data_IF_727419029287
#
_entry.id   IF_727419029287
#
_cell.length_a   1.000
_cell.length_b   1.000
_cell.length_c   1.000
_cell.angle_alpha   90.00
_cell.angle_beta   90.00
_cell.angle_gamma   90.00
#
_symmetry.space_group_name_H-M   'P 1'
#
loop_
_entity.id
_entity.type
_entity.pdbx_description
1 polymer ?
#
# COMPACT_ATOMS: atom_id res chain seq x y z
N UNK A 1 -4.01 19.08 -17.28
CA UNK A 1 -3.43 18.55 -16.61
C UNK A 1 -4.65 18.09 -16.30
N UNK A 2 -4.50 15.92 -15.74
CA UNK A 2 -5.60 15.45 -15.25
C UNK A 2 -5.32 15.97 -13.99
N UNK A 3 -6.75 16.14 -13.48
CA UNK A 3 -7.40 16.06 -12.10
C UNK A 3 -6.34 15.00 -11.18
N UNK A 4 -5.92 15.08 -10.60
CA UNK A 4 -5.45 14.25 -8.61
C UNK A 4 -6.49 13.83 -7.82
N UNK A 5 -6.74 12.39 -8.01
CA UNK A 5 -7.65 11.56 -7.60
C UNK A 5 -7.49 11.25 -6.30
N UNK A 6 -8.65 11.63 -5.42
CA UNK A 6 -8.68 12.03 -3.92
C UNK A 6 -9.57 10.76 -3.41
N UNK A 7 -9.16 9.96 -2.28
CA UNK A 7 -10.05 8.52 -1.55
C UNK A 7 -9.71 8.82 -0.16
N UNK A 8 -10.54 7.74 0.47
CA UNK A 8 -10.42 7.56 1.75
C UNK A 8 -10.04 6.21 2.36
N UNK A 9 -9.60 5.67 3.64
CA UNK A 9 -9.78 4.77 3.30
C UNK A 9 -10.89 3.90 4.14
N UNK A 10 -11.52 2.34 4.01
CA UNK A 10 -12.24 1.66 4.79
C UNK A 10 -12.48 2.10 6.38
N UNK A 11 -12.87 2.91 6.85
CA UNK A 11 -13.13 3.00 8.09
C UNK A 11 -13.58 1.97 8.45
N UNK A 12 -12.95 1.69 9.62
CA UNK A 12 -14.04 0.13 10.60
C UNK A 12 -14.54 0.50 11.58
N UNK A 13 -15.25 1.85 12.02
CA UNK A 13 -16.52 2.32 12.43
C UNK A 13 -17.55 2.20 12.01
N UNK A 14 -17.31 2.40 10.36
CA UNK A 14 -18.69 1.37 9.92
C UNK A 14 -18.88 0.50 9.60
N UNK A 15 -20.14 0.22 9.36
CA UNK A 15 -20.83 -1.48 9.62
C UNK A 15 -20.33 -2.33 8.58
N UNK A 16 -20.27 -1.76 7.41
CA UNK A 16 -20.15 -1.96 5.97
C UNK A 16 -19.62 -1.33 5.25
N UNK A 17 -19.38 -2.07 3.75
CA UNK A 17 -18.17 -1.37 2.81
C UNK A 17 -19.47 -0.63 2.31
N UNK A 18 -21.03 -0.73 2.12
CA UNK A 18 -21.70 0.55 1.42
C UNK A 18 -21.88 1.76 2.60
N UNK A 19 -21.46 1.56 3.42
CA UNK A 19 -21.53 2.64 4.15
C UNK A 19 -20.70 3.29 3.66
N UNK A 20 -18.97 3.18 3.76
CA UNK A 20 -18.03 3.47 3.92
C UNK A 20 -17.89 3.89 2.29
N UNK A 21 -18.49 3.34 1.64
CA UNK A 21 -19.09 3.64 -0.22
C UNK A 21 -19.71 4.99 -0.25
N UNK A 22 -21.20 5.22 0.68
CA UNK A 22 -21.82 6.29 0.37
C UNK A 22 -21.01 7.71 1.43
N UNK A 23 -20.31 7.21 2.17
CA UNK A 23 -19.49 8.23 3.05
C UNK A 23 -18.50 9.16 2.04
N UNK A 24 -17.99 8.33 1.26
CA UNK A 24 -16.84 8.58 -0.07
C UNK A 24 -17.48 9.35 -0.91
N UNK A 25 -18.57 9.34 -1.43
CA UNK A 25 -19.85 9.36 -2.63
C UNK A 25 -19.89 11.00 -2.14
N UNK A 26 -20.61 11.02 -0.74
CA UNK A 26 -21.30 12.16 -0.01
C UNK A 26 -19.67 13.19 0.06
N UNK A 27 -18.60 12.89 0.79
CA UNK A 27 -17.48 14.03 0.45
C UNK A 27 -16.70 14.17 -0.94
N UNK A 28 -17.27 13.55 -1.66
CA UNK A 28 -16.90 13.78 -3.29
C UNK A 28 -15.78 13.40 -3.96
N UNK A 29 -15.27 11.89 -2.91
CA UNK A 29 -14.12 11.69 -3.20
C UNK A 29 -14.18 10.59 -4.03
N UNK A 30 -13.20 10.57 -4.64
CA UNK A 30 -13.05 9.23 -6.20
C UNK A 30 -13.03 8.06 -5.82
N UNK A 31 -12.39 7.55 -4.74
CA UNK A 31 -11.95 6.31 -4.70
C UNK A 31 -11.99 5.61 -2.94
N UNK A 32 -12.22 4.50 -2.82
CA UNK A 32 -11.57 3.48 -1.52
C UNK A 32 -10.81 2.60 -1.60
N UNK A 33 -9.79 3.00 -0.57
CA UNK A 33 -8.83 1.90 -0.05
C UNK A 33 -9.30 0.73 0.97
N UNK A 34 -9.69 -0.34 0.15
CA UNK A 34 -10.33 -1.50 0.74
C UNK A 34 -9.08 -2.17 1.32
N UNK A 35 -9.48 -2.46 3.08
CA UNK A 35 -8.86 -2.83 4.00
C UNK A 35 -8.10 -4.54 3.88
N UNK A 36 -7.47 -5.27 3.14
CA UNK A 36 -7.67 -6.83 3.14
C UNK A 36 -7.33 -7.40 5.11
N UNK A 37 -6.77 -6.49 5.61
CA UNK A 37 -6.78 -7.09 7.01
C UNK A 37 -8.25 -7.66 7.32
N UNK A 38 -9.23 -7.00 6.68
CA UNK A 38 -10.63 -7.19 7.27
C UNK A 38 -11.45 -8.36 7.11
N UNK A 39 -11.80 -9.83 7.83
CA UNK A 39 -12.65 -10.44 7.41
C UNK A 39 -13.47 -10.39 6.22
N UNK A 40 -14.22 -9.11 5.92
CA UNK A 40 -15.39 -8.82 4.99
C UNK A 40 -14.57 -8.54 3.71
N UNK A 41 -13.22 -8.02 3.46
CA UNK A 41 -12.36 -7.83 2.46
C UNK A 41 -11.51 -8.74 2.37
N UNK A 42 -11.67 -9.99 2.52
CA UNK A 42 -10.38 -10.90 2.30
C UNK A 42 -10.44 -11.43 0.81
N UNK A 43 -9.57 -11.29 -0.12
CA UNK A 43 -9.74 -11.84 -1.50
C UNK A 43 -10.33 -12.63 -2.28
N UNK A 44 -10.30 -13.87 -1.33
CA UNK A 44 -11.13 -15.11 -1.28
C UNK A 44 -12.37 -14.96 -1.41
N UNK A 45 -12.98 -14.03 -0.62
CA UNK A 45 -14.32 -14.08 -0.09
C UNK A 45 -15.12 -13.10 -0.66
N UNK A 46 -14.39 -11.92 -1.37
CA UNK A 46 -14.96 -10.49 -2.00
C UNK A 46 -15.73 -10.66 -3.02
N UNK A 47 -17.24 -9.76 -2.65
CA UNK A 47 -18.25 -9.91 -3.59
C UNK A 47 -17.77 -8.71 -4.69
N UNK A 48 -17.12 -9.54 -5.75
CA UNK A 48 -16.92 -8.78 -6.42
C UNK A 48 -18.24 -8.23 -7.31
N UNK A 49 -19.38 -8.64 -7.53
CA UNK A 49 -20.47 -8.33 -8.69
C UNK A 49 -20.68 -7.33 -7.51
N UNK A 50 -21.45 -7.49 -6.45
CA UNK A 50 -21.98 -6.18 -5.66
C UNK A 50 -21.25 -5.06 -5.07
N UNK A 51 -19.38 -4.92 -5.09
CA UNK A 51 -18.94 -4.10 -5.21
C UNK A 51 -18.65 -3.50 -6.54
N UNK A 52 -19.02 -4.00 -7.79
CA UNK A 52 -19.25 -3.53 -9.08
C UNK A 52 -20.60 -2.65 -9.19
N UNK A 53 -21.68 -3.12 -8.13
CA UNK A 53 -22.75 -2.66 -8.26
C UNK A 53 -22.79 -1.64 -7.11
N UNK A 54 -22.07 -1.47 -6.21
CA UNK A 54 -21.72 0.11 -5.74
C UNK A 54 -21.00 0.77 -6.22
N UNK A 55 -19.80 0.57 -7.08
CA UNK A 55 -19.15 1.44 -7.55
C UNK A 55 -19.62 2.38 -8.84
N UNK A 56 -20.84 1.42 -9.59
CA UNK A 56 -21.40 1.81 -10.75
C UNK A 56 -22.81 3.17 -10.45
N UNK A 57 -23.12 2.36 -9.01
CA UNK A 57 -24.46 3.01 -8.61
C UNK A 57 -23.68 4.56 -7.95
N UNK A 58 -22.67 4.67 -6.92
CA UNK A 58 -22.20 5.84 -6.59
C UNK A 58 -20.86 6.84 -7.49
N UNK A 59 -20.63 6.34 -8.34
CA UNK A 59 -19.58 6.31 -9.14
C UNK A 59 -18.08 6.53 -8.82
N UNK A 60 -17.88 5.97 -7.92
CA UNK A 60 -16.58 5.85 -6.92
C UNK A 60 -15.62 4.63 -7.83
N UNK A 61 -14.57 4.68 -7.42
CA UNK A 61 -13.28 3.44 -7.77
C UNK A 61 -13.01 2.49 -6.62
N UNK A 62 -12.38 1.82 -6.30
CA UNK A 62 -11.85 0.86 -5.26
C UNK A 62 -10.01 0.87 -5.39
N UNK A 63 -9.22 0.45 -4.68
CA UNK A 63 -7.81 0.22 -4.63
C UNK A 63 -8.10 -1.06 -3.45
N UNK A 64 -7.24 -1.46 -2.98
CA UNK A 64 -6.76 -2.85 -2.16
C UNK A 64 -5.92 -2.58 -1.47
N UNK A 65 -5.85 -2.38 -0.23
CA UNK A 65 -4.46 -2.50 0.67
C UNK A 65 -4.51 -4.20 1.24
N UNK A 66 -3.50 -4.68 0.49
CA UNK A 66 -3.36 -5.90 1.39
C UNK A 66 -2.67 -6.32 2.50
N UNK A 67 -3.22 -7.37 3.43
CA UNK A 67 -2.86 -7.96 4.48
C UNK A 67 -1.09 -7.26 4.89
N UNK A 68 -1.25 -6.56 5.88
CA UNK A 68 0.35 -6.50 6.38
C UNK A 68 1.76 -7.02 6.20
N UNK A 69 0.91 -8.69 6.82
CA UNK A 69 2.10 -9.27 7.11
C UNK A 69 2.42 -10.04 5.97
N UNK A 70 1.97 -9.89 4.64
CA UNK A 70 2.53 -10.46 3.16
C UNK A 70 4.17 -10.24 3.29
N UNK A 71 4.01 -11.55 2.86
CA UNK A 71 5.58 -12.01 2.72
C UNK A 71 6.39 -12.33 1.36
N UNK A 72 6.76 -11.81 0.67
CA UNK A 72 7.00 -11.80 -1.03
C UNK A 72 8.48 -12.89 -0.63
N UNK A 73 9.72 -12.32 0.34
CA UNK A 73 10.56 -13.29 0.30
C UNK A 73 10.93 -13.93 1.33
N UNK A 74 9.56 -14.80 2.48
CA UNK A 74 9.80 -15.49 3.23
C UNK A 74 10.44 -16.76 2.91
N UNK A 75 11.40 -17.10 3.80
CA UNK A 75 12.48 -18.26 4.07
C UNK A 75 11.26 -19.71 3.49
N UNK A 76 10.72 -20.06 4.27
CA UNK A 76 10.12 -21.22 4.64
C UNK A 76 8.87 -20.91 3.12
N UNK A 77 9.23 -21.39 2.47
CA UNK A 77 8.41 -22.19 0.79
C UNK A 77 7.05 -21.94 0.95
N UNK A 78 6.31 -22.75 2.24
CA UNK A 78 4.88 -22.72 2.02
C UNK A 78 4.08 -21.77 2.49
N UNK A 79 4.98 -21.15 3.47
CA UNK A 79 4.23 -20.14 4.07
C UNK A 79 4.53 -18.66 2.81
N UNK A 80 5.57 -18.91 2.04
CA UNK A 80 5.63 -17.74 0.84
C UNK A 80 4.44 -18.20 -0.14
N UNK A 81 4.23 -19.76 -0.35
CA UNK A 81 2.93 -19.57 -1.11
C UNK A 81 1.90 -19.49 -1.14
N UNK A 82 2.00 -19.63 0.33
CA UNK A 82 0.13 -19.12 0.88
C UNK A 82 0.35 -17.83 0.72
N UNK A 83 1.05 -16.66 0.68
CA UNK A 83 1.64 -15.37 0.71
C UNK A 83 0.89 -15.02 -0.91
N UNK A 84 2.06 -15.74 -1.37
CA UNK A 84 1.61 -15.61 -3.05
C UNK A 84 0.24 -15.64 -3.49
N UNK A 85 -0.51 -17.00 -3.15
CA UNK A 85 -1.81 -17.58 -3.03
C UNK A 85 -3.06 -16.10 -2.41
N UNK A 86 -2.99 -15.48 -1.61
CA UNK A 86 -3.48 -14.22 -1.25
C UNK A 86 -3.21 -13.05 -2.01
N UNK A 87 -1.87 -13.02 -3.18
CA UNK A 87 -1.98 -12.12 -3.76
C UNK A 87 -2.52 -11.96 -5.05
N UNK A 88 -2.30 -13.45 -5.96
CA UNK A 88 -2.81 -14.07 -6.72
C UNK A 88 -4.41 -13.97 -6.68
N UNK A 89 -4.83 -14.22 -5.88
CA UNK A 89 -6.48 -13.63 -5.66
C UNK A 89 -6.71 -12.49 -5.63
N UNK A 90 -5.81 -11.51 -4.78
CA UNK A 90 -6.35 -10.26 -4.50
C UNK A 90 -6.01 -9.46 -6.17
N UNK A 91 -4.99 -10.07 -7.22
CA UNK A 91 -4.81 -9.58 -8.43
C UNK A 91 -6.00 -9.75 -9.69
N UNK A 92 -6.49 -10.90 -8.69
CA UNK A 92 -8.00 -11.20 -9.60
C UNK A 92 -9.08 -10.73 -9.65
N UNK A 93 -9.14 -10.03 -7.86
CA UNK A 93 -10.38 -9.83 -7.49
C UNK A 93 -9.90 -7.90 -8.07
N UNK A 94 -8.68 -7.54 -7.85
CA UNK A 94 -8.39 -6.12 -8.91
C UNK A 94 -8.85 -5.96 -10.18
N UNK A 95 -8.19 -6.85 -11.18
CA UNK A 95 -8.81 -6.49 -12.42
C UNK A 95 -10.15 -7.20 -12.57
N UNK A 96 -11.17 -7.76 -11.96
CA UNK A 96 -12.36 -7.34 -11.95
C UNK A 96 -13.42 -6.31 -11.57
N UNK A 97 -12.50 -5.73 -10.36
CA UNK A 97 -13.18 -4.24 -9.62
C UNK A 97 -12.50 -3.32 -10.96
N UNK A 98 -11.83 -3.22 -11.90
CA UNK A 98 -10.92 -2.64 -12.34
C UNK A 98 -9.97 -1.33 -11.68
N UNK A 99 -9.44 -1.89 -10.07
CA UNK A 99 -8.80 -1.50 -9.67
C UNK A 99 -7.08 -1.37 -10.15
N UNK A 100 -6.52 -0.39 -10.13
CA UNK A 100 -5.34 0.12 -10.99
C UNK A 100 -4.04 0.04 -9.45
N UNK A 101 -4.61 0.00 -8.62
CA UNK A 101 -3.57 -0.50 -6.82
C UNK A 101 -3.64 -0.94 -6.42
N UNK A 102 -2.90 -2.11 -6.02
CA UNK A 102 -3.09 -2.76 -4.93
C UNK A 102 -1.50 -2.42 -4.25
N UNK A 103 -1.74 -2.16 -2.71
CA UNK A 103 -0.99 -1.57 -1.82
C UNK A 103 -0.82 -2.55 -1.02
N UNK A 104 0.99 -3.27 -0.82
CA UNK A 104 1.62 -3.78 0.06
C UNK A 104 2.74 -3.29 0.87
N UNK A 105 3.33 -4.01 2.12
CA UNK A 105 4.16 -3.88 3.01
C UNK A 105 5.50 -4.75 2.50
N UNK A 106 6.48 -3.89 2.63
CA UNK A 106 7.41 -5.01 2.69
C UNK A 106 7.82 -5.31 4.25
N UNK A 107 7.79 -6.84 4.07
CA UNK A 107 7.80 -7.40 5.29
C UNK A 107 9.53 -7.38 6.18
N UNK A 108 9.59 -7.24 6.75
CA UNK A 108 11.25 -7.09 8.20
C UNK A 108 11.62 -7.98 8.02
N UNK A 109 11.18 -9.07 8.19
CA UNK A 109 11.54 -10.32 8.71
C UNK A 109 11.82 -10.32 9.87
N UNK A 110 12.04 -11.94 10.27
CA UNK A 110 12.45 -12.29 11.89
C UNK A 110 13.66 -11.49 11.85
N UNK A 111 14.03 -11.12 13.51
CA UNK A 111 15.27 -11.04 13.79
C UNK A 111 15.42 -11.29 14.97
N UNK A 112 16.75 -11.99 15.39
CA UNK A 112 17.61 -12.38 16.58
C UNK A 112 18.15 -11.37 17.35
N UNK A 113 18.04 -11.04 18.19
CA UNK A 113 18.57 -9.77 19.57
C UNK A 113 19.55 -10.90 20.30
N UNK A 114 20.68 -10.26 19.94
CA UNK A 114 21.71 -10.87 20.68
C UNK A 114 22.39 -9.87 21.72
N UNK A 115 23.06 -10.38 22.62
CA UNK A 115 23.87 -9.45 24.03
C UNK A 115 24.53 -8.60 23.58
N UNK A 116 24.99 -8.17 22.42
CA UNK A 116 25.34 -7.05 21.47
C UNK A 116 24.93 -6.44 20.24
N UNK A 117 24.40 -7.26 19.67
CA UNK A 117 23.37 -6.64 18.39
C UNK A 117 22.04 -7.40 18.13
N UNK A 118 21.73 -6.24 16.93
CA UNK A 118 20.44 -7.44 16.56
C UNK A 118 20.81 -7.72 14.79
N UNK A 119 20.14 -8.96 14.86
CA UNK A 119 20.68 -9.63 13.57
C UNK A 119 19.01 -9.79 12.86
N UNK A 120 19.18 -9.32 11.52
CA UNK A 120 18.04 -9.05 10.93
C UNK A 120 18.14 -10.09 9.91
N UNK A 121 17.55 -11.29 10.04
CA UNK A 121 17.53 -12.67 8.88
C UNK A 121 17.75 -12.00 7.57
N UNK A 122 16.84 -11.17 6.89
CA UNK A 122 17.16 -11.19 5.13
C UNK A 122 18.13 -10.64 5.09
N UNK A 123 18.81 -9.73 5.95
CA UNK A 123 19.80 -8.78 5.90
C UNK A 123 21.47 -9.86 5.68
N UNK A 124 20.80 -10.75 7.06
CA UNK A 124 22.32 -12.27 7.14
C UNK A 124 22.35 -13.22 5.67
N UNK A 125 21.15 -13.63 5.77
CA UNK A 125 21.05 -14.29 4.64
C UNK A 125 20.43 -14.02 3.26
N UNK A 126 20.76 -12.41 2.73
CA UNK A 126 20.34 -11.30 1.55
C UNK A 126 20.55 -11.98 0.32
N UNK A 127 21.12 -12.77 0.04
CA UNK A 127 21.06 -13.97 -1.41
C UNK A 127 20.05 -14.35 -1.64
N UNK A 128 19.60 -15.22 -0.42
CA UNK A 128 18.33 -16.45 -0.21
C UNK A 128 17.40 -15.27 -0.45
N UNK A 129 17.16 -14.44 0.60
CA UNK A 129 16.27 -13.37 0.06
C UNK A 129 15.28 -13.08 -1.24
N UNK A 130 16.65 -12.31 -1.49
CA UNK A 130 16.89 -11.60 -2.98
C UNK A 130 16.31 -13.04 -4.37
N UNK A 131 16.68 -14.34 -3.75
CA UNK A 131 16.57 -15.16 -4.82
C UNK A 131 14.80 -15.55 -4.54
N UNK A 132 14.31 -15.45 -3.37
CA UNK A 132 12.88 -16.07 -2.91
C UNK A 132 11.89 -14.47 -3.50
N UNK A 133 12.54 -13.85 -3.27
CA UNK A 133 11.89 -12.28 -4.03
C UNK A 133 11.90 -12.49 -5.83
N UNK A 134 12.89 -12.62 -6.37
CA UNK A 134 12.85 -12.93 -7.42
C UNK A 134 12.10 -13.85 -8.26
N UNK A 135 11.85 -15.36 -7.48
CA UNK A 135 10.84 -16.52 -7.91
C UNK A 135 9.52 -16.19 -7.63
N UNK A 136 8.91 -14.98 -6.70
CA UNK A 136 8.00 -14.35 -6.46
C UNK A 136 7.60 -13.17 -7.32
N UNK A 137 8.39 -12.66 -7.98
CA UNK A 137 7.78 -11.85 -9.25
C UNK A 137 7.67 -12.54 -10.11
N UNK A 138 8.59 -13.82 -10.86
CA UNK A 138 8.41 -14.30 -11.99
C UNK A 138 6.35 -14.81 -12.23
N UNK A 139 6.25 -15.44 -10.92
CA UNK A 139 4.85 -15.83 -10.77
C UNK A 139 3.91 -14.44 -10.86
N UNK A 140 4.27 -13.35 -10.27
CA UNK A 140 3.63 -12.31 -10.27
C UNK A 140 3.75 -11.71 -11.52
N UNK A 141 4.35 -11.23 -12.39
CA UNK A 141 4.79 -10.86 -13.68
C UNK A 141 3.53 -12.05 -14.59
N UNK A 142 3.25 -13.14 -14.26
CA UNK A 142 2.27 -13.91 -14.71
C UNK A 142 1.25 -12.88 -14.83
N UNK A 143 0.98 -12.96 -13.38
CA UNK A 143 -0.67 -12.69 -12.96
C UNK A 143 -1.15 -11.67 -13.02
N UNK A 144 -0.24 -10.68 -13.43
CA UNK A 144 -0.29 -9.13 -13.80
C UNK A 144 0.11 -9.15 -15.69
N UNK A 145 0.10 -10.16 -15.79
CA UNK A 145 -0.40 -10.42 -17.40
C UNK A 145 -0.95 -9.65 -17.87
N UNK A 146 -1.86 -9.02 -18.60
CA UNK A 146 -3.12 -8.79 -19.34
C UNK A 146 -4.10 -7.32 -19.01
N UNK A 147 -3.59 -7.41 -16.79
CA UNK A 147 -4.18 -6.73 -16.65
C UNK A 147 -3.92 -5.06 -16.46
N UNK A 148 -4.67 -4.65 -16.04
CA UNK A 148 -4.13 -2.69 -15.69
C UNK A 148 -3.90 -2.64 -14.44
N UNK A 149 -3.68 -3.52 -13.66
CA UNK A 149 -2.77 -3.74 -12.17
C UNK A 149 -1.63 -3.06 -12.06
N UNK A 150 -1.55 -2.54 -11.06
CA UNK A 150 0.30 -2.73 -10.41
C UNK A 150 0.08 -2.59 -8.81
N UNK A 151 1.17 -3.20 -8.44
CA UNK A 151 1.34 -3.34 -7.10
C UNK A 151 2.47 -2.17 -6.28
N UNK A 152 1.89 -1.38 -5.59
CA UNK A 152 2.48 -0.32 -4.70
C UNK A 152 2.96 -0.52 -3.55
N UNK A 153 4.68 -0.57 -3.76
CA UNK A 153 5.00 -0.73 -2.39
C UNK A 153 5.22 0.74 -1.66
N UNK A 154 4.67 0.70 -0.06
CA UNK A 154 4.40 1.37 0.91
C UNK A 154 5.92 1.22 1.38
N UNK A 155 6.32 2.72 1.87
CA UNK A 155 6.98 2.65 2.62
C UNK A 155 6.71 2.88 4.26
N UNK A 156 7.44 2.33 5.33
CA UNK A 156 6.99 1.72 6.66
C UNK A 156 8.20 1.87 7.56
N UNK A 157 9.18 2.70 6.95
CA UNK A 157 10.36 2.99 7.49
C UNK A 157 11.47 1.76 7.89
N UNK A 158 11.02 0.56 6.32
CA UNK A 158 12.25 -0.47 6.04
C UNK A 158 13.20 -0.04 4.74
N UNK A 159 12.55 0.99 3.99
CA UNK A 159 13.60 1.22 2.70
C UNK A 159 14.82 1.36 2.90
N UNK A 160 15.05 1.81 3.78
CA UNK A 160 16.36 2.44 4.38
C UNK A 160 17.38 1.19 4.50
N UNK A 161 16.65 -0.24 4.36
CA UNK A 161 17.48 -1.43 4.91
C UNK A 161 17.90 -2.00 3.71
N UNK A 162 19.22 -2.08 3.53
CA UNK A 162 20.14 -2.26 2.35
C UNK A 162 19.86 -3.56 1.40
N UNK A 163 18.73 -4.17 2.48
CA UNK A 163 18.33 -5.69 1.10
C UNK A 163 17.50 -5.55 0.97
N UNK A 164 16.43 -4.76 1.73
CA UNK A 164 14.88 -3.99 1.40
C UNK A 164 15.45 -3.41 0.51
N UNK A 165 16.00 -2.42 0.08
CA UNK A 165 16.27 -1.91 -0.69
C UNK A 165 16.83 -2.29 -2.20
N UNK A 166 17.24 -3.56 -2.34
CA UNK A 166 17.92 -3.93 -3.28
C UNK A 166 16.53 -5.06 -4.11
N UNK A 167 15.88 -5.70 -2.96
CA UNK A 167 14.23 -6.04 -3.11
C UNK A 167 13.34 -5.44 -3.84
N UNK A 168 13.29 -3.81 -3.44
CA UNK A 168 12.21 -3.13 -4.12
C UNK A 168 13.25 -2.86 -5.30
N UNK A 169 14.03 -2.10 -5.57
CA UNK A 169 14.82 -2.19 -7.12
C UNK A 169 14.76 -3.08 -7.93
N UNK A 170 14.69 -4.13 -7.31
CA UNK A 170 14.32 -5.90 -8.02
C UNK A 170 13.04 -5.76 -8.39
N UNK A 171 12.17 -5.37 -7.67
CA UNK A 171 10.09 -5.13 -8.07
C UNK A 171 9.79 -4.40 -9.12
N UNK A 172 10.90 -2.77 -9.07
CA UNK A 172 10.78 -1.83 -9.80
C UNK A 172 10.96 -2.36 -10.97
N UNK A 173 11.79 -2.69 -11.27
CA UNK A 173 12.31 -3.11 -12.59
C UNK A 173 11.45 -3.69 -13.55
N UNK A 174 10.44 -4.66 -13.14
CA UNK A 174 9.58 -5.35 -13.55
C UNK A 174 8.25 -4.43 -14.60
N UNK A 175 8.10 -2.93 -14.04
CA UNK A 175 7.55 -2.37 -14.28
C UNK A 175 5.91 -2.39 -14.19
N UNK A 176 6.14 -3.48 -13.18
CA UNK A 176 4.86 -3.84 -12.93
C UNK A 176 4.91 -3.03 -11.15
N UNK A 177 5.70 -2.86 -10.79
CA UNK A 177 5.71 -2.11 -9.44
C UNK A 177 5.41 -0.97 -9.31
N UNK A 178 4.92 -0.05 -8.51
CA UNK A 178 5.10 1.38 -8.34
C UNK A 178 5.19 1.19 -6.66
N UNK A 179 5.23 2.75 -6.20
CA UNK A 179 5.52 3.21 -4.79
C UNK A 179 3.92 3.67 -4.66
N UNK A 180 3.72 3.54 -3.08
CA UNK A 180 3.00 4.58 -2.18
C UNK A 180 3.89 5.43 -1.41
N UNK A 181 3.81 6.60 -0.97
CA UNK A 181 4.53 7.40 0.15
C UNK A 181 3.74 7.52 0.64
N UNK A 182 3.81 6.56 1.98
CA UNK A 182 2.80 7.56 3.30
C UNK A 182 3.92 8.51 4.20
N UNK A 183 3.05 9.72 4.13
CA UNK A 183 3.65 10.48 5.23
C UNK A 183 3.99 10.28 6.26
N UNK A 184 2.97 9.89 7.07
CA UNK A 184 2.88 9.64 8.66
C UNK A 184 3.94 8.93 8.72
N UNK A 185 4.00 7.95 8.04
CA UNK A 185 5.18 6.33 8.27
C UNK A 185 6.42 7.57 7.90
N UNK A 186 7.19 8.10 7.22
CA UNK A 186 7.99 9.03 6.92
C UNK A 186 8.72 9.85 8.09
N UNK A 187 7.44 10.88 8.52
CA UNK A 187 7.38 11.43 9.44
C UNK A 187 8.09 10.99 10.88
N UNK A 188 7.19 9.78 10.87
CA UNK A 188 7.28 8.89 12.65
C UNK A 188 9.16 8.34 12.85
N UNK A 189 9.23 7.71 11.05
CA UNK A 189 10.60 6.92 11.30
C UNK A 189 11.59 7.78 11.24
N UNK A 190 11.16 9.25 11.54
CA UNK A 190 12.42 10.14 11.14
C UNK A 190 13.07 10.01 10.04
N UNK A 191 12.07 10.15 9.17
CA UNK A 191 12.56 9.66 7.81
C UNK A 191 13.07 9.37 7.24
N UNK A 192 13.57 8.19 8.08
CA UNK A 192 14.52 6.93 6.96
C UNK A 192 14.47 6.47 5.67
N UNK A 193 13.22 6.67 5.48
CA UNK A 193 13.03 5.72 3.75
C UNK A 193 12.99 7.37 2.84
N UNK A 194 13.48 8.47 3.21
CA UNK A 194 12.44 9.41 1.96
C UNK A 194 13.98 10.26 1.19
N UNK A 195 15.10 9.71 1.62
CA UNK A 195 16.18 9.45 0.52
C UNK A 195 15.82 8.42 -0.53
N UNK A 196 15.10 6.98 -0.03
CA UNK A 196 14.44 6.26 -1.27
C UNK A 196 13.73 6.48 -2.31
N UNK A 197 12.96 7.35 -0.99
CA UNK A 197 11.02 7.86 -1.62
C UNK A 197 11.94 9.14 -3.00
N UNK A 198 12.87 9.70 -2.59
CA UNK A 198 13.04 10.61 -3.33
C UNK A 198 13.99 10.88 -5.07
N UNK A 199 14.82 9.28 -4.62
CA UNK A 199 15.49 8.84 -5.17
C UNK A 199 14.61 8.21 -7.00
N UNK A 200 13.34 7.81 -5.84
CA UNK A 200 12.45 6.97 -6.55
C UNK A 200 11.33 8.08 -7.14
N UNK A 201 11.40 8.98 -7.09
CA UNK A 201 10.08 10.02 -7.49
C UNK A 201 9.32 9.57 -7.95
N UNK A 202 9.69 9.53 -9.50
CA UNK A 202 8.85 9.31 -10.60
C UNK A 202 7.98 8.15 -10.38
N UNK A 203 8.48 6.74 -9.73
CA UNK A 203 7.80 5.49 -9.46
C UNK A 203 6.41 5.84 -8.14
N UNK A 204 6.41 6.92 -7.75
CA UNK A 204 5.23 7.21 -6.63
C UNK A 204 4.10 7.06 -7.59
N UNK A 205 3.11 6.72 -7.10
CA UNK A 205 1.67 6.88 -8.16
C UNK A 205 0.57 6.21 -7.11
N UNK A 206 0.98 6.37 -6.13
CA UNK A 206 -0.29 6.33 -4.50
C UNK A 206 0.67 7.08 -3.25
N UNK A 207 -0.16 7.60 -2.64
CA UNK A 207 0.19 8.70 -1.56
C UNK A 207 -1.05 8.34 -0.28
N UNK A 208 -0.47 7.49 0.71
CA UNK A 208 -1.09 8.50 2.03
C UNK A 208 -1.04 9.13 2.60
N UNK A 209 -2.19 9.79 2.31
CA UNK A 209 -2.02 11.61 3.00
C UNK A 209 -2.32 11.40 4.28
N UNK A 210 -1.61 11.98 5.33
CA UNK A 210 -2.15 12.48 6.77
C UNK A 210 -1.40 12.92 7.51
N UNK A 211 -1.74 13.61 8.87
CA UNK A 211 -0.83 14.20 9.42
C UNK A 211 0.01 13.39 10.01
N UNK A 212 0.86 13.94 10.80
CA UNK A 212 1.74 13.36 11.73
C UNK A 212 2.68 14.58 13.11
N UNK A 213 3.03 14.48 14.43
CA UNK A 213 3.60 14.82 15.50
C UNK A 213 3.82 13.94 16.33
N UNK A 214 5.21 14.00 16.69
CA UNK A 214 6.29 13.50 17.39
C UNK A 214 5.87 11.70 16.80
N UNK A 215 5.39 11.19 17.82
CA UNK A 215 5.16 9.61 17.62
C UNK A 215 3.62 9.22 17.12
N UNK A 216 2.81 10.16 16.94
CA UNK A 216 1.41 9.70 16.54
C UNK A 216 1.39 10.18 14.81
N UNK A 217 0.69 9.23 14.26
CA UNK A 217 0.22 9.37 12.49
C UNK A 217 -1.08 9.47 12.47
N UNK A 218 -1.70 9.29 11.31
CA UNK A 218 -2.77 9.28 10.72
C UNK A 218 -4.01 10.59 11.97
N UNK A 219 -3.04 11.41 12.03
CA UNK A 219 -3.56 12.89 12.38
C UNK A 219 -5.06 13.70 11.18
N UNK A 220 -5.23 14.27 11.80
CA UNK A 220 -6.31 15.08 10.52
C UNK A 220 -5.63 16.36 9.87
N UNK A 221 -5.45 16.67 8.67
CA UNK A 221 -5.13 16.97 7.86
C UNK A 221 -5.04 18.57 8.79
N UNK A 222 -3.53 18.82 8.13
CA UNK A 222 -3.03 20.63 8.77
C UNK A 222 -2.68 20.61 10.53
N UNK A 223 -2.89 19.71 11.07
CA UNK A 223 -3.04 19.44 12.75
C UNK A 223 -1.57 19.07 13.41
N UNK A 224 -0.99 18.80 12.46
CA UNK A 224 0.72 18.31 12.25
C UNK A 224 1.39 18.73 11.98
N UNK A 225 2.45 18.04 11.61
CA UNK A 225 3.97 19.11 11.35
C UNK A 225 4.59 18.46 10.24
N UNK A 226 3.46 17.58 9.31
CA UNK A 226 4.09 17.18 8.07
C UNK A 226 3.97 18.16 6.73
N UNK A 227 5.12 18.76 6.24
CA UNK A 227 4.64 19.44 4.89
C UNK A 227 3.85 18.70 4.09
N UNK A 228 2.71 18.73 4.24
CA UNK A 228 1.74 18.24 3.21
C UNK A 228 1.75 18.71 1.93
N UNK A 229 1.99 20.03 1.65
CA UNK A 229 1.49 20.66 0.46
C UNK A 229 2.88 20.17 -0.44
N UNK A 230 4.10 19.70 0.21
CA UNK A 230 5.06 19.05 -1.10
C UNK A 230 4.96 18.07 -1.29
N UNK A 231 4.13 16.62 -0.15
CA UNK A 231 3.56 15.56 -0.46
C UNK A 231 2.36 16.13 -2.35
N UNK A 232 1.65 16.74 -1.54
CA UNK A 232 0.52 17.15 -3.13
C UNK A 232 0.95 17.46 -4.29
N UNK A 233 2.09 18.50 -3.94
CA UNK A 233 2.93 18.78 -5.25
C UNK A 233 3.58 17.57 -6.27
N UNK A 234 3.69 16.52 -5.16
CA UNK A 234 4.62 15.25 -5.96
C UNK A 234 3.40 14.57 -6.09
N UNK A 235 2.04 14.21 -6.02
CA UNK A 235 1.19 13.61 -6.41
C UNK A 235 0.59 14.08 -7.89
N UNK A 236 0.72 15.71 -7.43
CA UNK A 236 0.19 16.31 -9.25
C UNK A 236 1.48 16.16 -10.58
N UNK A 237 2.67 16.39 -10.11
CA UNK A 237 3.82 15.85 -10.93
C UNK A 237 3.82 14.45 -11.63
N UNK A 238 3.15 13.32 -10.80
CA UNK A 238 3.31 12.32 -10.68
C UNK A 238 1.93 11.58 -11.48
N UNK A 239 1.16 12.24 -11.20
CA UNK A 239 -0.31 11.95 -11.58
C UNK A 239 -1.00 11.30 -10.48
N UNK A 240 -0.25 10.63 -9.46
CA UNK A 240 -0.28 9.72 -8.17
C UNK A 240 -1.75 10.20 -7.38
N UNK A 241 -2.59 9.31 -7.11
CA UNK A 241 -3.94 8.95 -6.35
C UNK A 241 -3.44 9.40 -4.90
N UNK A 242 -4.23 10.11 -4.16
CA UNK A 242 -4.14 10.61 -2.70
C UNK A 242 -4.93 9.90 -1.58
N UNK A 243 -4.80 9.03 -0.72
CA UNK A 243 -5.87 8.30 0.06
C UNK A 243 -5.31 9.44 0.79
N UNK A 244 -6.78 9.92 1.98
CA UNK A 244 -6.76 11.15 3.28
C UNK A 244 -6.79 9.49 3.96
N UNK A 245 -5.86 9.36 4.58
CA UNK A 245 -5.80 8.22 5.31
C UNK A 245 -5.49 8.54 7.03
N UNK A 246 -7.26 9.31 7.37
CA UNK A 246 -7.38 9.10 8.39
C UNK A 246 -8.19 8.37 9.12
N UNK A 247 -8.39 8.02 10.16
CA UNK A 247 -8.80 6.57 10.85
C UNK A 247 -10.22 6.71 11.01
N UNK A 248 -10.96 8.02 11.23
CA UNK A 248 -12.35 8.24 11.40
C UNK A 248 -13.24 9.53 10.75
N UNK A 249 -14.22 9.59 10.86
CA UNK A 249 -15.02 10.22 9.67
C UNK A 249 -15.02 11.43 10.31
N UNK A 250 -15.15 11.85 11.79
CA UNK A 250 -14.79 13.16 11.88
C UNK A 250 -13.45 13.62 11.46
N UNK A 251 -12.34 13.59 11.03
CA UNK A 251 -11.31 13.60 11.01
C UNK A 251 -11.34 14.05 9.02
N UNK A 252 -12.44 13.22 8.38
CA UNK A 252 -12.50 13.48 7.34
C UNK A 252 -13.37 14.58 6.73
N UNK A 253 -14.20 15.07 7.84
CA UNK A 253 -15.12 16.06 7.31
C UNK A 253 -14.72 17.15 7.72
N UNK A 254 -13.64 17.60 8.77
CA UNK A 254 -12.95 18.45 9.21
C UNK A 254 -11.66 19.31 8.18
#
# INVERSE_FOLDING_TARGET
MQRVSYGMPQLIELNSVEENVRLCSQLGLDFIELNCNLPSCQPETMNVHYLNLLKDQYGIKFTLHLPEDLDLGHFNRHVREAHLKVLEEAIGVADRLGCKILNIHMNPGVHFTLPTEKIELYGKYQQQYLSNIKSSLELIDIWLGGTGVHISIENTGLLHRPHIQTAVNQLLKSGRFCLTWDVGHDYISSHADREFMLNHRSSIKHIHLHDAKERNDHLELYTGEVDLNEKLQIASENQASVLIEVKTKESLIH
#
